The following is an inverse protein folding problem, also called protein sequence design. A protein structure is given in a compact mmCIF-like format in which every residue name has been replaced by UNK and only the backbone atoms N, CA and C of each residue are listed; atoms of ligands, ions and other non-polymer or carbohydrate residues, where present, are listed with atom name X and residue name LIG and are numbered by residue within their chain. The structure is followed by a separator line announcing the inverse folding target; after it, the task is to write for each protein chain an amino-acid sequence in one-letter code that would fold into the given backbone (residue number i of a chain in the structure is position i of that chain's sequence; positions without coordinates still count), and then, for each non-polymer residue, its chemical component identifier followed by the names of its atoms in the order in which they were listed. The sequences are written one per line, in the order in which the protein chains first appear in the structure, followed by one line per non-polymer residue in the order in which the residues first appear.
data_IF_428822800673
#
_entry.id   IF_428822800673
#
_cell.length_a   1.000
_cell.length_b   1.000
_cell.length_c   1.000
_cell.angle_alpha   90.00
_cell.angle_beta   90.00
_cell.angle_gamma   90.00
#
_symmetry.space_group_name_H-M   'P 1'
#
loop_
_entity.id
_entity.type
_entity.pdbx_description
1 polymer ?
#
# COMPACT_ATOMS: atom_id res chain seq x y z
N UNK A 1 7.60 28.04 -3.39
CA UNK A 1 6.97 27.79 -4.99
C UNK A 1 5.95 28.37 -4.97
N UNK A 2 4.53 28.12 -5.93
CA UNK A 2 3.42 28.23 -6.06
C UNK A 2 2.76 26.68 -5.90
N UNK A 3 2.49 27.25 -4.68
CA UNK A 3 1.73 25.86 -4.62
C UNK A 3 0.30 25.36 -4.74
N UNK A 4 -0.14 24.45 -5.35
CA UNK A 4 -2.16 24.20 -5.26
C UNK A 4 -2.77 24.30 -4.30
N UNK A 5 -3.82 24.78 -4.70
CA UNK A 5 -4.77 25.05 -3.39
C UNK A 5 -5.74 23.33 -2.71
N UNK A 6 -5.28 22.34 -4.00
CA UNK A 6 -5.40 21.32 -3.40
C UNK A 6 -4.54 19.99 -4.16
N UNK A 7 -4.32 19.12 -3.29
CA UNK A 7 -3.24 18.17 -4.19
C UNK A 7 -3.50 16.96 -3.94
N UNK A 8 -2.94 16.12 -4.27
CA UNK A 8 -3.01 14.32 -3.88
C UNK A 8 -1.67 13.90 -3.63
N UNK A 9 -1.85 13.15 -2.32
CA UNK A 9 -0.38 13.01 -1.59
C UNK A 9 -0.87 11.28 -1.05
N UNK A 10 0.32 10.76 -1.28
CA UNK A 10 0.43 8.87 -1.13
C UNK A 10 0.48 8.23 0.32
N UNK A 11 0.36 9.10 1.34
CA UNK A 11 0.65 7.91 2.93
C UNK A 11 0.18 9.37 3.67
N UNK A 12 -0.75 8.40 4.54
CA UNK A 12 -0.73 9.27 5.55
C UNK A 12 0.03 10.05 6.62
N UNK A 13 0.99 9.17 6.56
CA UNK A 13 2.95 9.69 7.25
C UNK A 13 3.44 11.19 7.19
N UNK A 14 3.06 11.37 5.66
CA UNK A 14 2.85 12.69 5.16
C UNK A 14 2.38 13.90 5.89
N UNK A 15 0.94 13.32 6.14
CA UNK A 15 0.54 14.52 6.12
C UNK A 15 0.37 15.17 7.40
N UNK A 16 0.82 14.41 8.44
CA UNK A 16 1.57 15.42 9.65
C UNK A 16 2.70 15.95 9.72
N UNK A 17 4.01 16.08 8.64
CA UNK A 17 4.79 17.00 8.66
C UNK A 17 4.45 18.04 7.51
N UNK A 18 3.12 17.93 6.72
CA UNK A 18 2.26 19.08 6.02
C UNK A 18 1.80 20.43 6.82
N UNK A 19 1.30 19.33 8.07
CA UNK A 19 0.27 20.27 9.47
C UNK A 19 1.29 21.10 9.92
N UNK A 20 2.49 20.21 10.82
CA UNK A 20 4.00 21.01 11.34
C UNK A 20 4.55 21.74 10.35
N UNK A 21 4.85 21.94 8.91
CA UNK A 21 5.32 23.13 7.82
C UNK A 21 4.32 24.21 8.05
N UNK A 22 3.01 24.50 8.81
CA UNK A 22 2.04 25.11 8.14
C UNK A 22 2.00 25.20 6.80
N UNK A 23 2.06 24.18 5.63
CA UNK A 23 1.34 23.73 4.75
C UNK A 23 -0.04 23.36 4.50
N UNK A 24 -0.72 23.37 5.21
CA UNK A 24 -2.07 23.02 5.04
C UNK A 24 -2.99 23.59 6.45
N UNK A 25 -4.38 23.86 5.75
CA UNK A 25 -5.19 24.70 6.52
C UNK A 25 -6.27 23.48 7.10
N UNK A 26 -6.85 23.64 8.44
CA UNK A 26 -8.06 22.58 8.42
C UNK A 26 -9.11 22.37 7.66
N UNK A 27 -9.89 21.47 7.35
CA UNK A 27 -10.78 21.22 6.64
C UNK A 27 -12.27 21.93 6.95
N UNK A 28 -12.94 22.40 6.55
CA UNK A 28 -14.13 23.29 6.64
C UNK A 28 -14.89 22.11 7.25
N UNK A 29 -15.72 22.32 8.19
CA UNK A 29 -17.04 21.55 9.28
C UNK A 29 -18.03 21.31 8.32
N UNK A 30 -18.13 21.35 6.82
CA UNK A 30 -19.31 21.23 6.24
C UNK A 30 -18.58 19.54 5.32
N UNK A 31 -17.33 19.67 5.03
CA UNK A 31 -16.48 19.01 4.73
C UNK A 31 -16.38 17.70 5.69
N UNK A 32 -15.78 17.93 6.81
CA UNK A 32 -15.88 16.98 8.18
C UNK A 32 -17.28 16.27 8.28
N UNK A 33 -18.22 16.39 7.90
CA UNK A 33 -19.50 16.24 8.39
C UNK A 33 -19.45 15.43 6.90
N UNK A 34 -19.52 15.96 5.73
CA UNK A 34 -19.82 14.67 4.64
C UNK A 34 -18.61 13.90 4.62
N UNK A 35 -17.39 13.93 5.36
CA UNK A 35 -16.35 12.82 5.59
C UNK A 35 -17.10 11.91 6.32
N UNK A 36 -17.36 12.17 7.18
CA UNK A 36 -18.10 11.36 8.58
C UNK A 36 -19.58 10.12 8.26
N UNK A 37 -20.53 11.43 7.35
CA UNK A 37 -21.61 10.76 6.66
C UNK A 37 -21.02 9.85 5.88
N UNK A 38 -19.84 9.63 4.80
CA UNK A 38 -19.78 8.84 3.39
C UNK A 38 -18.92 8.20 3.60
N UNK A 39 -18.10 7.63 3.97
CA UNK A 39 -16.88 7.01 4.70
C UNK A 39 -16.62 6.11 5.57
N UNK A 40 -15.84 5.04 5.81
CA UNK A 40 -15.50 4.20 6.70
C UNK A 40 -14.97 4.90 7.72
N UNK A 41 -14.73 4.91 9.46
CA UNK A 41 -14.33 5.83 10.37
C UNK A 41 -12.97 5.38 9.84
N UNK A 42 -12.38 4.29 9.36
CA UNK A 42 -10.98 4.19 9.49
C UNK A 42 -10.29 4.87 8.56
N UNK A 43 -11.13 5.17 7.51
CA UNK A 43 -10.30 5.69 6.50
C UNK A 43 -10.42 7.15 6.57
N UNK A 44 -10.70 8.14 7.04
CA UNK A 44 -10.84 9.07 7.83
C UNK A 44 -10.22 9.21 8.85
N UNK A 45 -9.36 8.59 9.55
CA UNK A 45 -8.82 8.39 10.58
C UNK A 45 -7.21 8.94 9.97
N UNK A 46 -6.64 8.27 8.56
CA UNK A 46 -5.65 8.95 7.91
C UNK A 46 -5.51 10.34 7.76
N UNK A 47 -6.69 11.11 7.81
CA UNK A 47 -6.60 12.76 7.42
C UNK A 47 -6.44 13.53 8.30
N UNK A 48 -6.68 12.87 9.64
CA UNK A 48 -6.55 13.82 10.81
C UNK A 48 -5.39 13.70 11.75
N UNK A 49 -4.84 15.15 11.89
CA UNK A 49 -4.10 14.91 13.09
C UNK A 49 -4.37 15.96 14.55
N UNK A 50 -3.87 15.47 15.20
CA UNK A 50 -4.71 16.09 16.44
C UNK A 50 -6.19 15.42 16.80
N UNK A 51 -7.11 17.36 16.61
CA UNK A 51 -8.30 17.08 17.07
C UNK A 51 -9.07 17.39 15.11
N UNK A 52 -8.19 17.82 14.23
CA UNK A 52 -8.35 18.15 13.63
C UNK A 52 -8.09 17.50 12.11
N UNK A 53 -9.31 17.66 11.00
CA UNK A 53 -9.15 16.79 9.99
C UNK A 53 -8.73 17.77 8.65
N UNK A 54 -7.31 17.45 8.00
CA UNK A 54 -6.70 17.96 7.11
C UNK A 54 -7.03 17.15 5.20
N UNK A 55 -6.99 16.21 5.59
CA UNK A 55 -7.10 15.35 4.28
C UNK A 55 -8.46 14.79 4.09
N UNK A 56 -9.14 14.29 3.12
CA UNK A 56 -10.16 13.64 2.33
C UNK A 56 -9.77 12.66 1.86
N UNK A 57 -9.84 11.15 2.02
CA UNK A 57 -9.75 10.20 1.69
C UNK A 57 -10.79 9.87 -0.09
N UNK A 58 -8.70 10.07 -0.87
CA UNK A 58 -9.71 10.23 -2.49
C UNK A 58 -9.77 8.27 -3.27
N UNK A 59 -8.47 7.52 -2.04
CA UNK A 59 -8.48 6.48 -3.50
C UNK A 59 -7.35 5.28 -1.91
N UNK A 60 -7.77 3.93 -1.80
CA UNK A 60 -7.19 3.31 -1.11
C UNK A 60 -6.59 2.21 -2.22
N UNK A 61 -5.34 1.74 -2.30
CA UNK A 61 -4.69 0.49 -2.96
C UNK A 61 -4.32 -0.64 -1.89
N UNK A 62 -4.83 -1.49 -1.92
CA UNK A 62 -4.32 -2.74 -1.28
C UNK A 62 -2.98 -3.08 -2.04
N UNK A 63 -2.01 -3.32 -1.32
CA UNK A 63 -0.77 -3.31 -1.91
C UNK A 63 0.17 -5.08 -1.76
N UNK A 64 -0.94 -5.62 -0.47
CA UNK A 64 -0.65 -7.28 -0.43
C UNK A 64 -1.04 -8.20 -0.96
N UNK A 65 -1.26 -7.81 -2.26
CA UNK A 65 -1.98 -8.96 -3.92
C UNK A 65 -0.64 -9.35 -4.41
N UNK A 66 -0.64 -10.69 -5.11
CA UNK A 66 -0.02 -11.26 -5.97
C UNK A 66 -0.99 -11.37 -6.85
N UNK A 67 -0.90 -11.19 -8.27
CA UNK A 67 -1.36 -11.30 -9.22
C UNK A 67 -1.18 -12.48 -10.07
N UNK A 68 -1.91 -13.18 -10.50
CA UNK A 68 -1.37 -14.06 -11.68
C UNK A 68 -2.00 -14.19 -12.82
N UNK A 69 -2.06 -14.84 -13.69
CA UNK A 69 -3.20 -14.83 -15.01
C UNK A 69 -3.68 -16.35 -14.68
N UNK A 70 -4.79 -16.63 -14.73
CA UNK A 70 -5.54 -17.96 -14.54
C UNK A 70 -5.61 -18.92 -15.86
N UNK A 71 -4.95 -17.65 -16.99
CA UNK A 71 -4.60 -19.03 -18.30
C UNK A 71 -3.49 -19.48 -17.73
N UNK A 72 -2.73 -18.90 -17.30
CA UNK A 72 -1.12 -19.43 -17.77
C UNK A 72 -1.08 -20.28 -16.94
N UNK A 73 -1.80 -20.31 -15.62
CA UNK A 73 -1.57 -21.42 -14.54
C UNK A 73 -2.50 -22.46 -15.13
N UNK A 74 -3.81 -22.53 -15.61
CA UNK A 74 -4.58 -23.75 -16.27
C UNK A 74 -3.71 -24.35 -16.99
N UNK A 75 -3.35 -23.48 -17.94
CA UNK A 75 -2.06 -24.08 -19.61
C UNK A 75 -0.53 -24.63 -18.83
N UNK A 76 -0.07 -24.59 -17.64
CA UNK A 76 1.01 -24.63 -16.95
C UNK A 76 0.73 -26.52 -15.77
N UNK A 77 -0.88 -26.18 -15.27
CA UNK A 77 -1.37 -27.12 -14.19
C UNK A 77 -0.70 -26.55 -12.57
N UNK A 78 -0.72 -25.07 -12.57
CA UNK A 78 -0.25 -24.60 -11.51
C UNK A 78 -1.77 -24.45 -10.49
N UNK A 79 -1.52 -24.46 -9.12
CA UNK A 79 -2.66 -24.45 -7.92
C UNK A 79 -2.16 -22.55 -7.65
N UNK A 80 -3.23 -21.82 -7.15
CA UNK A 80 -2.46 -20.92 -5.97
C UNK A 80 -2.30 -21.41 -4.99
N UNK A 81 -1.72 -21.25 -4.03
CA UNK A 81 -0.34 -21.42 -2.85
C UNK A 81 -1.26 -20.66 -1.93
N UNK A 82 -1.35 -21.65 -0.66
CA UNK A 82 -2.45 -21.45 0.34
C UNK A 82 -1.17 -20.65 1.44
N UNK A 83 -0.33 -20.61 1.33
CA UNK A 83 0.49 -20.14 2.31
C UNK A 83 2.53 -20.06 1.18
N UNK A 84 3.04 -19.51 2.32
CA UNK A 84 4.25 -19.29 1.95
C UNK A 84 4.94 -20.58 1.63
N UNK A 85 5.36 -21.55 1.82
CA UNK A 85 6.22 -22.72 1.40
C UNK A 85 5.59 -23.57 0.35
N UNK A 86 4.26 -22.98 0.37
CA UNK A 86 3.88 -23.58 -1.07
C UNK A 86 4.10 -22.37 -1.99
N UNK A 87 4.27 -21.10 -1.79
CA UNK A 87 4.45 -20.05 -2.96
C UNK A 87 5.80 -20.06 -3.19
N UNK A 88 6.77 -20.50 -2.91
CA UNK A 88 8.16 -21.16 -3.18
C UNK A 88 8.24 -22.10 -3.50
N UNK A 89 7.48 -23.14 -3.06
CA UNK A 89 7.26 -24.62 -3.92
C UNK A 89 7.15 -24.55 -5.16
N UNK A 90 6.02 -23.48 -5.89
CA UNK A 90 5.51 -22.93 -6.67
C UNK A 90 6.46 -22.24 -7.74
N UNK A 91 6.75 -21.23 -6.94
CA UNK A 91 7.95 -20.52 -7.86
C UNK A 91 9.25 -21.63 -8.38
N UNK A 92 9.69 -22.64 -7.68
CA UNK A 92 10.63 -23.38 -7.48
C UNK A 92 10.27 -24.53 -9.16
N UNK A 93 8.85 -25.12 -8.77
CA UNK A 93 8.49 -25.62 -10.23
C UNK A 93 8.22 -24.81 -11.45
N UNK A 94 7.38 -23.76 -11.60
CA UNK A 94 7.54 -22.81 -12.68
C UNK A 94 9.02 -22.01 -13.54
N UNK A 95 10.37 -22.51 -12.35
CA UNK A 95 11.70 -22.61 -13.06
C UNK A 95 12.13 -23.51 -13.56
N UNK A 96 11.84 -24.74 -12.89
CA UNK A 96 11.70 -26.23 -13.68
C UNK A 96 11.40 -26.60 -15.08
N UNK A 97 10.30 -25.90 -14.78
CA UNK A 97 9.45 -25.90 -16.34
C UNK A 97 10.05 -25.15 -17.38
N UNK A 98 11.00 -24.02 -17.35
CA UNK A 98 11.53 -23.11 -18.09
C UNK A 98 10.81 -21.37 -18.08
N UNK A 99 9.63 -21.25 -17.18
CA UNK A 99 9.00 -20.38 -16.80
C UNK A 99 9.89 -19.25 -15.90
N UNK A 100 9.19 -17.55 -15.91
CA UNK A 100 10.10 -16.91 -14.92
C UNK A 100 8.65 -16.99 -13.91
N UNK A 101 8.98 -17.11 -12.46
CA UNK A 101 7.53 -17.24 -11.68
C UNK A 101 7.34 -15.53 -11.15
N UNK A 102 7.91 -14.59 -10.63
CA UNK A 102 7.65 -13.46 -10.73
C UNK A 102 7.90 -12.38 -12.12
N UNK A 103 7.40 -11.67 -12.14
CA UNK A 103 7.33 -10.24 -13.16
C UNK A 103 7.55 -9.12 -12.07
N UNK A 104 8.58 -8.78 -11.04
CA UNK A 104 8.91 -7.64 -10.34
C UNK A 104 9.60 -6.53 -10.85
N UNK A 105 9.26 -5.47 -10.89
CA UNK A 105 10.22 -3.95 -11.40
C UNK A 105 10.45 -3.54 -10.31
N UNK A 106 12.08 -3.66 -10.35
CA UNK A 106 13.04 -3.39 -9.19
C UNK A 106 14.20 -2.91 -9.71
N UNK A 107 13.88 -1.38 -9.86
CA UNK A 107 14.90 -0.61 -10.48
C UNK A 107 15.29 0.45 -9.07
N UNK A 108 16.56 1.28 -9.35
CA UNK A 108 17.25 2.26 -8.40
C UNK A 108 16.91 3.73 -9.06
N UNK A 109 15.94 3.57 -9.57
CA UNK A 109 15.72 5.09 -9.91
C UNK A 109 14.14 5.61 -9.17
N UNK A 110 13.87 6.97 -9.29
CA UNK A 110 12.76 7.29 -8.31
C UNK A 110 11.69 6.86 -9.29
N UNK A 111 11.55 6.00 -9.54
CA UNK A 111 10.02 5.54 -10.11
C UNK A 111 9.73 3.54 -9.82
N UNK A 112 10.89 3.11 -9.59
CA UNK A 112 10.68 1.75 -9.88
C UNK A 112 11.42 0.84 -8.56
N UNK A 113 11.62 1.49 -7.52
CA UNK A 113 12.95 0.89 -6.42
C UNK A 113 11.37 0.42 -5.18
N UNK A 114 9.95 0.99 -4.98
CA UNK A 114 9.44 1.02 -3.90
C UNK A 114 8.42 -0.02 -4.12
N UNK A 115 8.33 -0.83 -5.61
CA UNK A 115 7.43 -2.25 -5.53
C UNK A 115 8.21 -2.93 -4.69
N UNK A 116 9.32 -3.16 -4.97
CA UNK A 116 9.80 -4.13 -3.39
C UNK A 116 10.07 -3.79 -2.15
N UNK A 117 9.87 -3.02 -1.93
CA UNK A 117 9.34 -2.59 -0.81
C UNK A 117 8.18 -2.95 0.17
N UNK A 118 7.27 -3.46 -0.59
CA UNK A 118 5.79 -3.85 -0.35
C UNK A 118 5.91 -5.29 -0.09
N UNK A 119 6.71 -5.93 -1.16
CA UNK A 119 6.68 -7.15 -0.61
C UNK A 119 7.74 -7.41 0.39
N UNK A 120 8.69 -6.96 1.08
CA UNK A 120 9.73 -6.68 2.29
C UNK A 120 8.40 -6.34 3.45
N UNK A 121 7.88 -5.20 3.06
CA UNK A 121 6.81 -4.77 4.66
C UNK A 121 5.83 -5.88 4.54
N UNK A 122 5.39 -6.85 3.42
CA UNK A 122 4.41 -7.39 3.42
C UNK A 122 5.13 -8.94 3.87
N UNK A 123 6.39 -9.67 3.74
CA UNK A 123 7.09 -10.33 4.70
C UNK A 123 7.20 -10.26 6.19
N UNK A 124 7.26 -8.98 6.62
CA UNK A 124 7.91 -8.79 7.83
C UNK A 124 6.38 -8.63 8.41
N UNK A 125 5.55 -8.38 7.85
CA UNK A 125 4.47 -8.22 8.58
C UNK A 125 3.69 -9.79 8.69
N UNK A 126 3.63 -10.00 7.66
CA UNK A 126 2.82 -11.86 7.68
C UNK A 126 3.98 -12.90 8.42
N UNK A 127 5.20 -12.48 8.47
CA UNK A 127 6.38 -13.63 9.30
C UNK A 127 6.43 -12.95 10.77
N UNK A 128 6.19 -12.02 10.94
CA UNK A 128 6.61 -11.33 12.26
C UNK A 128 5.41 -11.09 13.13
N UNK A 129 4.37 -10.24 12.41
CA UNK A 129 3.41 -10.02 13.20
C UNK A 129 3.38 -8.24 13.50
N UNK A 130 2.21 -7.34 13.79
CA UNK A 130 2.14 -5.84 13.39
C UNK A 130 2.69 -5.18 14.42
N UNK A 131 3.07 -5.60 15.63
CA UNK A 131 3.69 -5.43 16.52
C UNK A 131 5.51 -5.26 16.53
N UNK A 132 6.09 -6.20 15.80
CA UNK A 132 7.37 -5.80 15.09
C UNK A 132 7.29 -5.42 13.66
N UNK A 133 6.36 -5.10 13.39
CA UNK A 133 6.37 -3.92 11.99
C UNK A 133 6.54 -2.92 12.34
N UNK A 134 5.76 -2.61 13.88
CA UNK A 134 5.65 -0.80 14.38
C UNK A 134 6.83 -0.72 14.39
N UNK A 135 8.18 -1.23 14.94
CA UNK A 135 9.66 -1.35 15.69
C UNK A 135 10.07 -0.75 14.36
N UNK A 136 9.81 -1.40 13.48
CA UNK A 136 10.66 -1.20 12.10
C UNK A 136 10.28 0.21 11.47
N UNK A 137 9.03 0.60 11.65
CA UNK A 137 8.71 2.25 10.84
C UNK A 137 8.88 3.50 11.89
#
# INVERSE_FOLDING_TARGET
GNPPDVFIFPQPGLLRSFVEDCQLVPLPENVVSAMQENFVEGFIAGGQVGDQYYGVPNKSDVKSLVWYSPEAFEANGYEVPADHDEFVALMDQMVEDGNTPLCIGIGSDAATGWPFTDWIEDYMLRLHGPEVYDQWV
#
